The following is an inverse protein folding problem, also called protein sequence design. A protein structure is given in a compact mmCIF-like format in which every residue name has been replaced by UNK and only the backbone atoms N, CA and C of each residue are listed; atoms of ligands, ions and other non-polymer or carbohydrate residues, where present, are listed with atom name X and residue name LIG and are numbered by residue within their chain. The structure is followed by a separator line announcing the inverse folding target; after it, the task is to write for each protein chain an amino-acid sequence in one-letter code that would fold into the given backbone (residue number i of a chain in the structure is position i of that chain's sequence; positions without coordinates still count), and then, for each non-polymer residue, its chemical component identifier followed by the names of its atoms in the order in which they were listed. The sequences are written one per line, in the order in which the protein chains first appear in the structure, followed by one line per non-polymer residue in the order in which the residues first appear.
data_IF_271211404590
#
_entry.id   IF_271211404590
#
_cell.length_a   1.000
_cell.length_b   1.000
_cell.length_c   1.000
_cell.angle_alpha   90.00
_cell.angle_beta   90.00
_cell.angle_gamma   90.00
#
_symmetry.space_group_name_H-M   'P 1'
#
loop_
_entity.id
_entity.type
_entity.pdbx_description
1 polymer ?
#
# COMPACT_ATOMS: atom_id res chain seq x y z
N UNK A 1 -8.75 11.22 0.87
CA UNK A 1 -8.93 11.96 2.37
C UNK A 1 -7.65 11.63 3.03
N UNK A 2 -6.85 12.32 3.58
CA UNK A 2 -5.60 12.00 4.82
C UNK A 2 -6.54 12.25 6.32
N UNK A 3 -5.86 11.01 6.97
CA UNK A 3 -6.26 10.54 8.41
C UNK A 3 -4.65 10.59 9.07
N UNK A 4 -4.35 12.18 9.99
CA UNK A 4 -3.50 12.13 10.50
C UNK A 4 -3.95 11.76 12.00
N UNK A 5 -3.04 11.13 12.76
CA UNK A 5 -3.25 11.06 14.48
C UNK A 5 -3.59 9.55 14.76
N UNK A 6 -3.61 8.61 13.75
CA UNK A 6 -3.97 7.23 14.52
C UNK A 6 -2.71 6.98 15.38
N UNK A 7 -3.77 6.19 16.32
CA UNK A 7 -3.40 5.00 17.27
C UNK A 7 -2.24 4.66 16.23
N UNK A 8 -1.18 3.55 17.02
CA UNK A 8 -0.19 2.91 16.48
C UNK A 8 -0.97 1.54 16.38
N UNK A 9 -1.63 1.01 17.03
CA UNK A 9 -2.59 -0.26 17.55
C UNK A 9 -4.03 -0.01 16.28
N UNK A 10 -4.22 0.99 15.61
CA UNK A 10 -5.31 1.33 14.32
C UNK A 10 -4.70 0.26 13.74
N UNK A 11 -6.21 -0.18 12.80
CA UNK A 11 -6.58 -1.24 12.04
C UNK A 11 -6.77 -0.91 10.46
N UNK A 12 -6.51 -1.50 9.58
CA UNK A 12 -7.56 -0.43 8.47
C UNK A 12 -8.85 -0.99 8.75
N UNK A 13 -9.36 -1.80 9.26
CA UNK A 13 -10.53 -2.57 9.24
C UNK A 13 -11.83 -1.61 10.39
N UNK A 14 -10.34 -1.21 11.39
CA UNK A 14 -11.17 0.02 12.60
C UNK A 14 -11.48 1.31 11.56
N UNK A 15 -10.34 1.53 10.80
CA UNK A 15 -10.67 2.66 10.41
C UNK A 15 -11.42 2.91 9.29
N UNK A 16 -11.95 2.03 8.20
CA UNK A 16 -12.80 1.59 7.58
C UNK A 16 -14.15 1.43 8.47
N UNK A 17 -14.73 1.13 9.55
CA UNK A 17 -15.67 1.05 10.03
C UNK A 17 -16.14 2.14 10.76
N UNK A 18 -14.84 2.91 11.05
CA UNK A 18 -15.33 4.31 11.81
C UNK A 18 -15.59 5.46 10.68
N UNK A 19 -14.97 5.17 9.30
CA UNK A 19 -15.40 6.34 8.41
C UNK A 19 -16.96 5.67 7.57
N UNK A 20 -17.01 4.79 7.36
CA UNK A 20 -17.97 4.05 7.10
C UNK A 20 -19.77 4.39 7.80
N UNK A 21 -19.44 4.71 8.86
CA UNK A 21 -20.38 5.93 9.05
C UNK A 21 -20.99 7.13 8.62
N UNK A 22 -19.84 7.64 7.79
CA UNK A 22 -20.16 9.31 7.04
C UNK A 22 -19.96 8.83 5.57
N UNK A 23 -20.23 7.55 5.12
CA UNK A 23 -20.67 7.13 3.41
C UNK A 23 -19.69 5.81 3.53
N UNK A 24 -20.25 5.51 1.93
CA UNK A 24 -19.89 4.05 1.31
C UNK A 24 -18.20 4.45 1.23
N UNK A 25 -17.46 3.90 1.92
CA UNK A 25 -15.94 4.01 1.67
C UNK A 25 -15.45 2.70 0.15
N UNK A 26 -14.68 3.31 -0.22
CA UNK A 26 -14.17 2.84 -1.84
C UNK A 26 -12.92 1.98 -1.34
N UNK A 27 -11.42 3.02 -0.51
CA UNK A 27 -10.74 2.19 -0.34
C UNK A 27 -10.27 2.97 1.02
N UNK A 28 -9.84 2.05 1.60
CA UNK A 28 -9.16 2.55 3.25
C UNK A 28 -7.75 2.32 3.00
N UNK A 29 -6.74 2.90 3.53
CA UNK A 29 -5.33 2.36 3.46
C UNK A 29 -4.45 2.48 5.17
N UNK A 30 -3.82 2.01 5.80
CA UNK A 30 -2.93 2.32 7.21
C UNK A 30 -1.91 2.36 6.64
N UNK A 31 -1.21 3.59 6.60
CA UNK A 31 0.34 3.84 6.37
C UNK A 31 0.98 2.74 7.42
N UNK A 32 2.36 2.30 6.85
CA UNK A 32 2.84 1.26 8.05
C UNK A 32 4.61 1.43 7.19
N UNK A 33 5.47 0.91 8.02
CA UNK A 33 6.87 0.74 7.32
C UNK A 33 6.95 -0.39 7.14
N UNK A 34 7.53 -0.64 5.94
CA UNK A 34 7.45 -1.77 5.04
C UNK A 34 8.35 -3.13 5.93
N UNK A 35 9.23 -2.19 6.61
CA UNK A 35 10.22 -3.47 7.15
C UNK A 35 9.71 -3.54 8.44
N UNK A 36 9.19 -3.14 9.59
CA UNK A 36 8.96 -3.68 10.80
C UNK A 36 6.95 -3.83 11.26
N UNK A 37 6.26 -3.34 9.78
CA UNK A 37 5.21 -3.45 9.96
C UNK A 37 4.20 -2.33 10.95
N UNK A 38 5.24 -1.56 11.89
CA UNK A 38 4.64 -0.28 12.42
C UNK A 38 3.62 0.28 11.88
N UNK A 39 2.69 1.06 12.45
CA UNK A 39 1.87 1.85 11.78
C UNK A 39 2.50 3.35 11.95
N UNK A 40 2.80 4.01 10.90
CA UNK A 40 3.27 5.72 10.61
C UNK A 40 2.36 6.58 11.69
N UNK A 41 1.05 6.00 11.91
CA UNK A 41 0.29 7.09 12.50
C UNK A 41 -0.82 7.71 11.54
N UNK A 42 -0.78 7.22 10.78
CA UNK A 42 -1.88 8.20 9.66
C UNK A 42 -2.19 7.27 8.37
N UNK A 43 -3.20 7.13 7.71
CA UNK A 43 -3.97 6.46 6.76
C UNK A 43 -4.48 7.19 5.54
N UNK A 44 -5.47 7.03 4.62
CA UNK A 44 -6.00 7.09 4.02
C UNK A 44 -7.50 6.62 3.32
N UNK A 45 -8.34 7.65 3.55
CA UNK A 45 -9.91 6.95 2.98
C UNK A 45 -10.17 7.53 1.70
N UNK A 46 -10.86 7.18 0.51
CA UNK A 46 -11.31 7.22 -0.35
C UNK A 46 -13.18 6.95 -0.55
N UNK A 47 -13.98 7.88 -0.35
CA UNK A 47 -15.43 7.62 -0.59
C UNK A 47 -15.62 7.49 -2.04
N UNK A 48 -17.01 6.84 -2.03
CA UNK A 48 -17.56 6.33 -3.42
C UNK A 48 -17.98 7.70 -3.66
N UNK A 49 -18.51 8.36 -3.02
CA UNK A 49 -19.08 9.87 -2.72
C UNK A 49 -18.59 11.00 -2.49
N UNK A 50 -18.73 12.13 -3.05
CA UNK A 50 -18.01 13.73 -2.37
C UNK A 50 -18.96 13.76 -0.82
N UNK A 51 -20.29 13.29 -0.94
CA UNK A 51 -21.37 13.63 0.28
C UNK A 51 -20.49 13.04 1.58
N UNK A 52 -19.61 12.12 1.27
CA UNK A 52 -19.08 11.36 2.74
C UNK A 52 -17.94 12.68 2.98
N UNK A 53 -17.08 12.45 2.52
CA UNK A 53 -16.20 13.86 2.13
C UNK A 53 -16.49 14.88 3.23
N UNK A 54 -17.68 15.40 2.89
CA UNK A 54 -18.44 16.57 3.26
C UNK A 54 -19.34 16.66 4.97
N UNK A 55 -19.61 15.20 4.98
CA UNK A 55 -19.82 14.96 6.44
C UNK A 55 -18.86 14.97 7.36
N UNK A 56 -17.52 13.94 7.31
CA UNK A 56 -16.47 14.14 7.88
C UNK A 56 -15.85 15.39 8.38
N UNK A 57 -15.75 16.39 7.28
CA UNK A 57 -15.15 17.89 7.57
C UNK A 57 -16.48 18.74 8.26
N UNK A 58 -17.95 18.36 8.27
CA UNK A 58 -18.80 19.50 9.05
C UNK A 58 -18.61 18.48 10.58
N UNK A 59 -17.69 17.31 11.25
CA UNK A 59 -18.05 16.82 11.84
C UNK A 59 -16.58 17.82 12.94
N UNK A 60 -17.07 18.32 13.58
CA UNK A 60 -16.05 19.43 14.56
C UNK A 60 -14.52 18.77 15.42
N UNK A 61 -14.84 17.14 15.65
CA UNK A 61 -14.00 16.66 16.33
C UNK A 61 -13.72 14.83 15.81
N UNK A 62 -13.17 14.14 15.51
CA UNK A 62 -12.90 12.44 15.62
C UNK A 62 -12.19 11.97 16.38
N UNK A 63 -12.70 10.98 17.06
CA UNK A 63 -11.83 10.19 17.74
C UNK A 63 -12.08 9.02 17.59
N UNK A 64 -10.91 8.33 17.53
CA UNK A 64 -11.04 6.29 17.15
C UNK A 64 -9.68 6.04 18.05
N UNK A 65 -9.91 4.68 18.76
CA UNK A 65 -8.91 4.56 19.57
C UNK A 65 -8.68 5.40 20.59
N UNK A 66 -9.89 5.96 21.06
CA UNK A 66 -9.37 6.81 22.09
C UNK A 66 -7.93 7.93 21.91
N UNK A 67 -7.92 8.10 20.85
CA UNK A 67 -7.13 9.43 20.18
C UNK A 67 -7.49 10.11 19.10
N UNK A 68 -7.93 11.03 19.24
CA UNK A 68 -8.36 12.42 18.51
C UNK A 68 -7.18 12.62 17.08
N UNK A 69 -8.42 12.03 15.85
CA UNK A 69 -7.63 11.88 14.51
C UNK A 69 -7.78 13.42 13.90
N UNK A 70 -7.30 13.53 12.90
CA UNK A 70 -7.28 14.98 11.96
C UNK A 70 -7.83 14.51 10.54
N UNK A 71 -8.73 14.58 10.01
CA UNK A 71 -8.94 14.45 8.96
C UNK A 71 -9.26 15.64 7.92
N UNK A 72 -8.15 15.64 7.00
CA UNK A 72 -7.99 16.96 6.13
C UNK A 72 -8.02 16.18 4.41
N UNK A 73 -8.62 17.34 3.50
CA UNK A 73 -8.72 17.14 1.76
C UNK A 73 -7.33 16.82 1.61
N UNK A 74 -7.03 15.04 1.12
CA UNK A 74 -5.91 14.96 0.22
C UNK A 74 -5.39 15.23 -0.77
N UNK A 75 -4.50 16.41 -1.21
CA UNK A 75 -4.03 16.49 -2.46
C UNK A 75 -3.51 14.98 -3.03
N UNK A 76 -3.50 14.96 -3.94
CA UNK A 76 -3.38 13.70 -5.30
C UNK A 76 -1.53 13.52 -4.99
N UNK A 77 -1.23 12.54 -4.23
CA UNK A 77 -0.04 12.25 -4.33
C UNK A 77 -0.51 11.88 -5.91
N UNK A 78 0.80 12.41 -6.66
CA UNK A 78 0.67 11.52 -8.06
C UNK A 78 1.01 10.73 -7.97
N UNK A 79 0.46 9.15 -8.56
CA UNK A 79 1.12 8.27 -8.13
C UNK A 79 2.10 7.36 -8.60
N UNK A 80 2.71 6.73 -7.04
CA UNK A 80 3.49 6.66 -7.01
C UNK A 80 3.48 5.17 -7.03
N UNK A 81 3.00 4.19 -8.59
CA UNK A 81 3.14 3.11 -8.28
C UNK A 81 4.41 2.12 -7.78
N UNK A 82 4.52 1.90 -6.50
CA UNK A 82 5.44 1.11 -5.90
C UNK A 82 5.04 0.78 -4.51
N UNK A 83 3.11 0.20 -4.72
CA UNK A 83 3.46 -0.98 -3.52
C UNK A 83 4.22 -2.02 -4.68
N UNK A 84 5.06 -2.68 -3.37
CA UNK A 84 5.51 -4.24 -3.82
C UNK A 84 4.74 -5.22 -4.19
N UNK A 85 4.29 -5.42 -5.57
CA UNK A 85 3.45 -6.49 -6.05
C UNK A 85 4.57 -7.33 -6.26
N UNK A 86 3.59 -8.12 -5.24
CA UNK A 86 4.07 -9.98 -5.76
C UNK A 86 4.73 -10.11 -7.23
N UNK A 87 5.55 -9.88 -7.42
CA UNK A 87 6.02 -9.82 -8.79
C UNK A 87 6.82 -11.17 -9.08
N UNK A 88 6.16 -11.92 -9.96
CA UNK A 88 7.07 -13.08 -10.49
C UNK A 88 8.10 -13.19 -11.15
N UNK A 89 8.59 -11.72 -11.33
CA UNK A 89 10.08 -11.44 -11.64
C UNK A 89 11.58 -11.29 -10.43
N UNK A 90 12.08 -12.22 -10.15
CA UNK A 90 13.32 -12.10 -9.47
C UNK A 90 14.48 -11.68 -10.35
N UNK A 91 15.43 -11.14 -9.37
CA UNK A 91 16.81 -10.68 -9.91
C UNK A 91 18.02 -11.48 -9.47
N UNK A 92 18.64 -12.16 -10.02
CA UNK A 92 19.96 -12.75 -9.85
C UNK A 92 20.80 -12.10 -9.84
N UNK A 93 21.68 -11.86 -8.59
CA UNK A 93 22.73 -11.27 -8.94
C UNK A 93 23.67 -11.87 -8.22
N UNK A 94 25.26 -11.85 -8.42
CA UNK A 94 26.45 -12.65 -8.11
C UNK A 94 26.84 -14.13 -8.90
N UNK A 95 25.76 -13.94 -9.88
CA UNK A 95 26.65 -15.57 -10.76
C UNK A 95 27.76 -15.10 -11.17
N UNK A 96 28.33 -16.31 -11.38
CA UNK A 96 29.94 -16.72 -12.15
C UNK A 96 29.84 -16.10 -13.76
N UNK A 97 31.43 -15.38 -13.74
CA UNK A 97 31.36 -15.02 -14.81
C UNK A 97 30.83 -15.92 -16.26
N UNK A 98 31.02 -17.27 -15.83
CA UNK A 98 31.15 -17.98 -16.64
C UNK A 98 29.35 -18.95 -17.01
N UNK A 99 28.48 -18.21 -15.97
CA UNK A 99 26.88 -18.93 -15.43
C UNK A 99 26.13 -18.01 -16.95
N UNK A 100 26.14 -18.88 -17.70
CA UNK A 100 24.52 -18.62 -18.65
C UNK A 100 23.25 -18.33 -18.19
N UNK A 101 22.44 -18.18 -19.07
CA UNK A 101 20.67 -18.50 -19.01
C UNK A 101 20.37 -19.64 -19.16
N UNK A 102 21.06 -20.61 -19.24
CA UNK A 102 20.41 -21.77 -19.66
C UNK A 102 21.13 -21.92 -18.36
N UNK A 103 21.49 -22.40 -17.34
CA UNK A 103 22.12 -23.19 -15.98
C UNK A 103 20.89 -22.48 -15.29
N UNK A 104 20.76 -21.14 -15.32
CA UNK A 104 19.59 -20.30 -14.60
C UNK A 104 18.37 -20.50 -14.36
N UNK A 105 18.02 -20.97 -15.88
CA UNK A 105 16.46 -21.75 -15.88
C UNK A 105 16.72 -22.87 -15.53
N UNK A 106 17.76 -24.02 -15.66
CA UNK A 106 17.96 -25.01 -15.15
C UNK A 106 17.60 -25.42 -14.10
N UNK A 107 18.37 -24.46 -13.09
CA UNK A 107 18.46 -24.29 -11.53
C UNK A 107 16.82 -23.51 -10.84
N UNK A 108 16.34 -22.69 -11.65
CA UNK A 108 14.87 -22.30 -11.25
C UNK A 108 13.94 -23.21 -11.72
N UNK A 109 13.87 -24.11 -12.64
CA UNK A 109 12.94 -25.28 -13.01
C UNK A 109 12.30 -25.69 -11.89
N UNK A 110 13.27 -25.77 -10.84
CA UNK A 110 12.88 -27.20 -9.33
C UNK A 110 11.97 -25.99 -8.42
N UNK A 111 11.72 -24.82 -8.56
CA UNK A 111 11.13 -24.01 -7.97
C UNK A 111 9.75 -23.54 -8.71
N UNK A 112 9.35 -24.03 -10.21
CA UNK A 112 8.19 -24.07 -10.72
C UNK A 112 8.16 -23.69 -12.23
N UNK A 113 6.91 -23.75 -12.86
CA UNK A 113 7.53 -23.16 -14.44
C UNK A 113 7.26 -21.59 -14.63
N UNK A 114 8.97 -21.51 -15.28
CA UNK A 114 9.54 -20.38 -15.41
C UNK A 114 8.33 -19.56 -16.97
N UNK A 115 8.49 -18.42 -16.72
CA UNK A 115 8.45 -17.46 -17.95
C UNK A 115 9.61 -16.94 -18.33
N UNK A 116 9.47 -16.95 -20.20
CA UNK A 116 10.81 -17.14 -20.97
C UNK A 116 11.59 -15.23 -20.30
N UNK A 117 12.48 -15.52 -20.33
CA UNK A 117 13.41 -14.30 -20.25
C UNK A 117 13.01 -13.17 -20.63
N UNK A 118 13.28 -11.52 -20.41
CA UNK A 118 13.15 -10.32 -21.26
C UNK A 118 14.33 -10.20 -21.97
N UNK A 119 14.55 -9.90 -23.08
CA UNK A 119 15.34 -9.15 -23.36
C UNK A 119 16.05 -8.04 -22.69
N UNK A 120 17.43 -7.56 -22.27
CA UNK A 120 17.82 -7.16 -21.92
C UNK A 120 17.78 -5.77 -22.88
N UNK A 121 17.36 -4.48 -22.75
CA UNK A 121 17.06 -3.20 -23.34
C UNK A 121 18.04 -2.75 -23.22
N UNK A 122 19.02 -2.50 -23.95
CA UNK A 122 20.04 -1.26 -24.25
C UNK A 122 19.89 -0.41 -23.69
N UNK A 123 20.89 0.74 -22.85
CA UNK A 123 20.39 2.29 -22.34
C UNK A 123 21.23 2.93 -23.51
#
# INVERSE_FOLDING_TARGET
MFIGGLSWQTTQEGLWEYFSQFGEVKECLVMRDPLTKRSRGFGFITFMDQAGVNKVLAQSRHELDSKTIDPKVAFPRRAQPKMVTQTKKIFVGGLSVNTNVEDVKQYFEQFGKMAPAAPQGRV
#
